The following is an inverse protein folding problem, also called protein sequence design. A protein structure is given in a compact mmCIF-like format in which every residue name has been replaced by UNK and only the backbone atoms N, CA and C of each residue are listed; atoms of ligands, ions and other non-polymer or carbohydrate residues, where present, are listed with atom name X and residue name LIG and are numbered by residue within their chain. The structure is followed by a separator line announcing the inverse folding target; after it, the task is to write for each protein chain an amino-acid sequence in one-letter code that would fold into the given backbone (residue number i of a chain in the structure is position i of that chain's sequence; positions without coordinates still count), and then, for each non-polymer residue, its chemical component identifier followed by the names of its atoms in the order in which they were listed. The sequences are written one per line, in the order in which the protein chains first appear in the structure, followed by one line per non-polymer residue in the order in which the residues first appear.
data_IF_685612372010
#
_entry.id   IF_685612372010
#
_cell.length_a   1.000
_cell.length_b   1.000
_cell.length_c   1.000
_cell.angle_alpha   90.00
_cell.angle_beta   90.00
_cell.angle_gamma   90.00
#
_symmetry.space_group_name_H-M   'P 1'
#
loop_
_entity.id
_entity.type
_entity.pdbx_description
1 polymer ?
#
# COMPACT_ATOMS: atom_id res chain seq x y z
N UNK A 1 4.31 -25.94 -26.82
CA UNK A 1 4.85 -24.56 -25.59
C UNK A 1 3.35 -24.78 -24.66
N UNK A 2 3.35 -25.40 -23.37
CA UNK A 2 2.11 -25.52 -22.87
C UNK A 2 2.02 -23.96 -22.24
N UNK A 3 2.05 -23.18 -22.37
CA UNK A 3 1.70 -21.73 -21.33
C UNK A 3 0.88 -22.91 -20.32
N UNK A 4 1.82 -22.67 -18.95
CA UNK A 4 1.04 -23.42 -17.64
C UNK A 4 -0.33 -22.66 -17.13
N UNK A 5 -1.86 -23.38 -16.86
CA UNK A 5 -2.91 -22.64 -16.69
C UNK A 5 -2.34 -21.15 -15.66
N UNK A 6 -1.84 -21.42 -14.75
CA UNK A 6 -1.26 -20.22 -13.76
C UNK A 6 -0.79 -19.30 -14.10
N UNK A 7 -0.19 -19.18 -15.53
CA UNK A 7 0.43 -17.93 -16.43
C UNK A 7 -0.71 -17.06 -17.11
N UNK A 8 -1.52 -17.88 -17.74
CA UNK A 8 -2.88 -17.81 -18.47
C UNK A 8 -3.43 -16.76 -17.25
N UNK A 9 -3.71 -17.33 -16.12
CA UNK A 9 -4.57 -16.83 -14.90
C UNK A 9 -3.82 -15.08 -14.27
N UNK A 10 -2.30 -15.29 -14.70
CA UNK A 10 -1.69 -14.00 -14.53
C UNK A 10 -2.22 -13.00 -15.52
N UNK A 11 -1.80 -13.58 -16.54
CA UNK A 11 -1.69 -12.65 -17.77
C UNK A 11 -3.65 -12.13 -18.31
N UNK A 12 -4.95 -12.88 -17.89
CA UNK A 12 -6.37 -13.11 -18.36
C UNK A 12 -6.32 -11.62 -17.25
N UNK A 13 -5.69 -11.58 -16.24
CA UNK A 13 -6.42 -10.44 -15.42
C UNK A 13 -5.87 -9.04 -16.20
N UNK A 14 -6.12 -8.96 -17.21
CA UNK A 14 -5.26 -8.00 -18.46
C UNK A 14 -5.60 -5.98 -17.61
N UNK A 15 -5.68 -6.31 -17.01
CA UNK A 15 -6.15 -4.61 -16.40
C UNK A 15 -5.19 -5.08 -14.79
N UNK A 16 -4.43 -3.66 -14.37
CA UNK A 16 -3.76 -3.27 -13.16
C UNK A 16 -5.30 -3.23 -12.06
N UNK A 17 -6.42 -2.53 -12.34
CA UNK A 17 -7.17 -2.29 -11.63
C UNK A 17 -8.25 -3.75 -11.15
N UNK A 18 -8.25 -4.63 -11.61
CA UNK A 18 -8.57 -6.54 -11.57
C UNK A 18 -7.29 -6.68 -10.81
N UNK A 19 -6.17 -6.60 -11.20
CA UNK A 19 -5.24 -7.36 -10.23
C UNK A 19 -5.12 -6.40 -8.87
N UNK A 20 -5.45 -4.87 -8.84
CA UNK A 20 -5.78 -4.32 -7.40
C UNK A 20 -6.99 -4.64 -6.87
N UNK A 21 -8.15 -4.98 -7.57
CA UNK A 21 -9.32 -5.14 -6.53
C UNK A 21 -9.37 -6.82 -6.24
N UNK A 22 -8.85 -7.67 -6.90
CA UNK A 22 -7.91 -8.70 -6.26
C UNK A 22 -7.50 -9.01 -4.82
N UNK A 23 -6.17 -8.08 -4.78
CA UNK A 23 -5.12 -7.63 -3.92
C UNK A 23 -5.86 -7.48 -2.40
N UNK A 24 -6.57 -6.25 -3.35
CA UNK A 24 -7.60 -5.60 -2.13
C UNK A 24 -8.25 -6.56 -0.97
N UNK A 25 -8.67 -7.94 -1.73
CA UNK A 25 -9.57 -8.84 -0.95
C UNK A 25 -8.93 -9.79 0.27
N UNK A 26 -7.41 -9.85 -0.46
CA UNK A 26 -6.84 -10.57 0.34
C UNK A 26 -5.60 -10.26 1.09
N UNK A 27 -5.30 -9.01 0.84
CA UNK A 27 -4.13 -7.82 1.35
C UNK A 27 -5.07 -7.05 2.46
N UNK A 28 -6.40 -6.87 2.43
CA UNK A 28 -6.81 -6.00 3.21
C UNK A 28 -7.18 -6.35 4.28
N UNK A 29 -5.99 -6.25 5.54
CA UNK A 29 -6.60 -6.38 6.78
C UNK A 29 -7.76 -5.69 7.66
N UNK A 30 -8.43 -5.93 8.25
CA UNK A 30 -9.41 -5.35 8.90
C UNK A 30 -8.91 -4.58 10.03
N UNK A 31 -7.88 -5.06 10.75
CA UNK A 31 -6.94 -3.97 11.44
C UNK A 31 -6.47 -2.78 11.05
N UNK A 32 -5.96 -2.83 10.09
CA UNK A 32 -5.03 -1.48 9.41
C UNK A 32 -6.03 -0.53 9.06
N UNK A 33 -7.41 -1.34 8.80
CA UNK A 33 -8.77 -0.03 8.27
C UNK A 33 -9.06 0.58 9.68
N UNK A 34 -9.26 -0.33 10.49
CA UNK A 34 -9.91 0.18 11.83
C UNK A 34 -8.79 0.76 12.47
N UNK A 35 -7.40 1.19 12.49
CA UNK A 35 -6.35 1.67 13.02
C UNK A 35 -6.78 3.12 12.57
N UNK A 36 -6.53 3.01 11.44
CA UNK A 36 -6.64 4.26 10.31
C UNK A 36 -8.18 5.06 10.45
N UNK A 37 -9.12 4.66 10.78
CA UNK A 37 -10.56 5.36 11.32
C UNK A 37 -10.78 5.67 12.67
N UNK A 38 -9.87 5.12 13.49
CA UNK A 38 -9.13 5.29 15.14
C UNK A 38 -8.90 7.02 14.78
N UNK A 39 -7.45 6.97 14.08
CA UNK A 39 -6.68 7.93 13.84
C UNK A 39 -7.44 9.35 13.56
N UNK A 40 -7.93 9.05 12.31
CA UNK A 40 -8.65 9.97 11.64
C UNK A 40 -9.81 10.33 12.39
N UNK A 41 -10.63 9.71 13.15
CA UNK A 41 -11.45 10.44 14.04
C UNK A 41 -10.94 11.01 15.44
N UNK A 42 -9.69 10.86 15.74
CA UNK A 42 -9.07 11.23 16.79
C UNK A 42 -8.58 12.75 16.17
N UNK A 43 -8.03 12.43 14.85
CA UNK A 43 -7.26 13.60 14.42
C UNK A 43 -8.52 14.74 13.81
N UNK A 44 -9.56 13.53 14.13
CA UNK A 44 -11.20 14.80 13.73
C UNK A 44 -11.84 15.51 14.81
N UNK A 45 -11.62 14.79 16.11
CA UNK A 45 -12.10 15.80 17.31
C UNK A 45 -11.61 17.23 17.76
N UNK A 46 -10.45 17.24 17.89
CA UNK A 46 -9.86 19.09 18.02
C UNK A 46 -11.23 19.59 16.79
N UNK A 47 -11.81 19.40 15.88
CA UNK A 47 -12.07 20.19 15.01
C UNK A 47 -13.55 20.62 15.57
N UNK A 48 -14.29 19.25 16.08
CA UNK A 48 -15.53 19.35 16.39
C UNK A 48 -15.59 20.34 17.95
N UNK A 49 -14.12 20.19 18.46
CA UNK A 49 -14.40 20.43 19.92
C UNK A 49 -14.38 22.39 19.48
N UNK A 50 -13.69 22.66 18.32
CA UNK A 50 -13.47 24.30 17.74
C UNK A 50 -14.84 24.70 17.83
N UNK A 51 -15.59 23.89 17.20
CA UNK A 51 -17.36 23.78 16.63
C UNK A 51 -18.09 24.24 17.56
N UNK A 52 -17.66 23.70 18.71
CA UNK A 52 -18.50 23.77 19.94
C UNK A 52 -18.04 24.91 21.16
N UNK A 53 -17.02 25.48 20.19
CA UNK A 53 -16.54 26.77 21.90
C UNK A 53 -15.00 26.89 21.94
N UNK A 54 -14.69 28.09 21.87
CA UNK A 54 -13.16 28.85 22.10
C UNK A 54 -12.40 27.88 22.79
N UNK A 55 -12.62 27.18 23.09
CA UNK A 55 -11.65 25.89 24.30
C UNK A 55 -10.06 25.96 23.02
N UNK A 56 -9.84 25.83 22.22
CA UNK A 56 -9.22 25.95 21.27
C UNK A 56 -9.11 26.28 20.08
N UNK A 57 -8.65 27.31 19.76
CA UNK A 57 -8.24 28.40 19.06
C UNK A 57 -7.30 27.33 17.79
N UNK A 58 -7.76 27.15 16.66
CA UNK A 58 -6.91 26.35 15.63
C UNK A 58 -7.03 27.47 14.21
N UNK A 59 -5.72 28.21 14.89
CA UNK A 59 -4.86 28.90 13.91
C UNK A 59 -4.90 28.32 12.50
N UNK A 60 -5.46 28.76 11.37
CA UNK A 60 -5.27 28.38 10.09
C UNK A 60 -3.99 28.49 9.58
N UNK A 61 -2.95 29.62 10.17
CA UNK A 61 -1.97 29.41 9.76
C UNK A 61 -1.31 28.68 10.16
N UNK A 62 -1.60 27.75 11.29
CA UNK A 62 -0.94 26.77 12.01
C UNK A 62 -1.52 25.45 11.38
N UNK A 63 -2.42 25.20 11.00
CA UNK A 63 -3.12 24.11 9.72
C UNK A 63 -2.02 24.30 8.70
N UNK A 64 -2.00 25.14 8.06
CA UNK A 64 -1.16 25.07 6.54
C UNK A 64 0.41 24.75 6.72
N UNK A 65 0.62 25.30 7.83
CA UNK A 65 1.83 24.68 8.30
C UNK A 65 2.04 23.42 8.45
N UNK A 66 1.11 23.00 8.91
CA UNK A 66 0.93 21.44 9.63
C UNK A 66 0.60 20.80 8.26
N UNK A 67 -0.13 20.49 7.29
CA UNK A 67 -0.40 20.34 5.97
C UNK A 67 0.92 20.05 5.58
N UNK A 68 1.42 21.84 4.88
CA UNK A 68 2.81 21.46 4.41
C UNK A 68 4.40 20.46 5.01
N UNK A 69 3.99 20.33 6.31
CA UNK A 69 5.23 19.47 7.04
C UNK A 69 4.51 18.38 6.46
N UNK A 70 3.24 17.79 6.31
CA UNK A 70 2.44 16.35 6.18
C UNK A 70 3.31 15.89 5.08
N UNK A 71 3.14 16.97 4.22
CA UNK A 71 3.02 16.31 2.40
C UNK A 71 4.80 16.83 2.40
N UNK A 72 5.68 17.58 2.67
CA UNK A 72 7.01 17.18 2.48
C UNK A 72 7.52 16.12 3.44
N UNK A 73 7.30 15.60 4.33
CA UNK A 73 7.55 14.37 5.24
C UNK A 73 7.42 13.27 3.91
N UNK A 74 5.85 13.05 3.96
CA UNK A 74 4.96 12.61 3.14
C UNK A 74 5.78 12.35 1.26
N UNK A 75 6.26 12.86 1.14
CA UNK A 75 6.79 12.88 -0.64
C UNK A 75 8.33 12.50 0.04
N UNK A 76 8.87 12.52 1.09
CA UNK A 76 10.53 12.26 1.05
C UNK A 76 10.05 10.65 1.62
N UNK A 77 9.00 10.30 2.35
CA UNK A 77 9.31 8.92 2.78
C UNK A 77 8.43 8.04 1.62
N UNK A 78 7.10 8.85 1.22
CA UNK A 78 6.64 7.69 -0.15
C UNK A 78 8.35 7.76 -1.30
N UNK A 79 8.62 8.38 -2.07
CA UNK A 79 10.17 8.43 -2.87
C UNK A 79 10.79 7.22 -2.37
N UNK A 80 11.28 7.35 -1.18
CA UNK A 80 12.26 6.04 -0.45
C UNK A 80 11.80 4.78 -0.66
N UNK A 81 10.32 5.03 -0.17
CA UNK A 81 10.10 3.68 -0.02
C UNK A 81 9.39 3.07 -1.15
N UNK A 82 8.86 3.98 -2.18
CA UNK A 82 8.70 3.58 -3.36
C UNK A 82 10.45 3.63 -4.22
N UNK A 83 11.46 4.07 -4.41
CA UNK A 83 12.78 2.97 -4.13
C UNK A 83 12.90 1.99 -3.89
N UNK A 84 12.97 1.61 -2.41
CA UNK A 84 13.25 0.40 -1.78
C UNK A 84 12.01 -0.79 -1.73
N UNK A 85 11.04 -0.56 -2.38
CA UNK A 85 9.89 -1.51 -3.47
C UNK A 85 10.65 -2.10 -4.27
N UNK A 86 11.31 -1.11 -5.32
CA UNK A 86 11.35 -1.66 -6.42
C UNK A 86 12.81 -2.28 -6.59
N UNK A 87 13.08 -1.92 -5.77
CA UNK A 87 14.73 -2.51 -5.76
C UNK A 87 14.67 -3.48 -4.29
N UNK A 88 13.84 -3.49 -3.51
CA UNK A 88 13.84 -5.02 -2.60
C UNK A 88 13.19 -6.03 -4.08
N UNK A 89 12.31 -5.58 -4.85
CA UNK A 89 11.49 -6.37 -5.60
C UNK A 89 12.19 -7.09 -6.52
N UNK A 90 13.01 -6.23 -7.28
CA UNK A 90 14.10 -6.46 -8.16
C UNK A 90 15.55 -7.93 -7.45
N UNK A 91 15.79 -7.01 -6.65
CA UNK A 91 16.37 -8.11 -5.86
C UNK A 91 15.67 -9.54 -4.76
N UNK A 92 14.75 -9.40 -4.72
CA UNK A 92 13.75 -11.02 -4.57
C UNK A 92 13.61 -11.88 -5.80
N UNK A 93 13.57 -11.12 -7.07
CA UNK A 93 13.31 -11.88 -8.23
C UNK A 93 14.95 -12.28 -8.75
N UNK A 94 15.65 -11.63 -8.23
CA UNK A 94 16.98 -12.44 -8.81
C UNK A 94 18.03 -12.76 -8.21
N UNK A 95 17.13 -13.48 -6.83
CA UNK A 95 18.01 -14.04 -5.78
C UNK A 95 17.16 -15.32 -5.69
N UNK A 96 15.67 -15.42 -6.19
CA UNK A 96 14.78 -16.31 -6.09
C UNK A 96 14.81 -17.65 -7.46
N UNK A 97 15.82 -18.81 -7.27
CA UNK A 97 15.76 -19.60 -8.32
C UNK A 97 14.23 -20.27 -8.98
N UNK A 98 14.35 -20.50 -10.01
CA UNK A 98 13.10 -20.62 -11.22
C UNK A 98 12.46 -22.01 -10.63
N UNK A 99 13.42 -22.77 -9.88
CA UNK A 99 12.44 -23.97 -9.18
C UNK A 99 11.70 -23.90 -8.08
N UNK A 100 12.02 -23.05 -7.24
CA UNK A 100 10.87 -22.48 -6.22
C UNK A 100 10.27 -21.48 -6.33
N UNK A 101 10.50 -20.69 -7.26
CA UNK A 101 9.39 -20.00 -8.23
C UNK A 101 8.00 -20.90 -8.37
N UNK A 102 8.48 -21.94 -9.45
CA UNK A 102 7.48 -22.63 -10.06
C UNK A 102 6.89 -23.47 -8.83
N UNK A 103 6.87 -23.66 -7.91
CA UNK A 103 6.58 -24.61 -7.04
C UNK A 103 5.55 -23.57 -5.72
N UNK A 104 6.79 -22.56 -5.90
CA UNK A 104 5.12 -21.44 -4.71
C UNK A 104 4.32 -21.14 -6.09
N UNK A 105 4.37 -21.29 -6.67
CA UNK A 105 3.45 -20.90 -8.09
C UNK A 105 2.09 -22.25 -8.06
N UNK A 106 2.53 -22.88 -7.62
CA UNK A 106 1.76 -24.93 -7.52
C UNK A 106 1.13 -25.10 -6.27
N UNK A 107 2.24 -24.46 -5.15
CA UNK A 107 1.67 -24.64 -3.75
C UNK A 107 0.10 -23.78 -3.44
N UNK A 108 -0.61 -23.95 -3.47
CA UNK A 108 -1.72 -23.03 -2.99
C UNK A 108 -2.53 -22.50 -2.03
N UNK A 109 -2.50 -21.62 -1.46
CA UNK A 109 -2.68 -20.80 -0.26
C UNK A 109 -4.04 -21.47 0.06
N UNK A 110 -4.16 -21.98 1.11
CA UNK A 110 -5.13 -22.87 2.14
C UNK A 110 -6.37 -21.61 2.71
N UNK A 111 -5.80 -20.13 2.72
CA UNK A 111 -6.19 -19.14 3.75
C UNK A 111 -7.59 -18.72 2.72
N UNK A 112 -7.85 -18.80 1.90
CA UNK A 112 -8.80 -17.93 0.77
C UNK A 112 -9.84 -18.63 0.19
N UNK A 113 -10.78 -18.88 -0.08
CA UNK A 113 -12.06 -19.20 -0.33
C UNK A 113 -11.85 -19.37 -2.19
N UNK A 114 -10.68 -19.01 -2.46
CA UNK A 114 -9.85 -18.68 -4.14
C UNK A 114 -8.85 -19.15 -3.95
N UNK A 115 -8.29 -20.25 -4.74
CA UNK A 115 -7.51 -21.14 -5.31
C UNK A 115 -6.29 -20.12 -5.54
N UNK A 116 -5.57 -19.49 -5.18
CA UNK A 116 -4.41 -18.11 -5.12
C UNK A 116 -3.02 -18.90 -4.73
N UNK A 117 -2.19 -18.96 -5.39
CA UNK A 117 -0.98 -19.66 -5.63
C UNK A 117 0.24 -18.60 -4.47
N UNK A 118 1.15 -18.62 -3.74
CA UNK A 118 1.92 -18.01 -2.72
C UNK A 118 2.51 -17.03 -3.64
N UNK A 119 2.68 -17.30 -4.69
CA UNK A 119 3.97 -16.48 -5.38
C UNK A 119 2.77 -15.32 -6.52
N UNK A 120 1.26 -15.66 -6.38
CA UNK A 120 0.79 -14.52 -7.05
C UNK A 120 0.02 -13.97 -5.82
N UNK A 121 0.28 -14.15 -4.86
CA UNK A 121 -0.13 -13.81 -3.34
C UNK A 121 0.95 -12.34 -2.84
N UNK A 122 2.42 -12.47 -3.34
CA UNK A 122 3.71 -12.03 -3.19
C UNK A 122 3.06 -10.79 -4.00
N UNK A 123 3.22 -11.06 -5.11
CA UNK A 123 3.00 -10.44 -6.45
C UNK A 123 1.49 -9.67 -6.18
N UNK A 124 0.36 -9.48 -5.37
CA UNK A 124 -0.58 -8.91 -5.29
C UNK A 124 -0.42 -7.71 -4.19
N UNK A 125 0.22 -8.64 -3.28
CA UNK A 125 0.48 -7.63 -1.95
C UNK A 125 2.20 -6.56 -2.06
N UNK A 126 2.76 -6.72 -3.19
CA UNK A 126 3.57 -5.89 -3.43
C UNK A 126 2.65 -4.73 -4.47
N UNK A 127 2.12 -4.91 -5.22
CA UNK A 127 1.37 -4.04 -6.17
C UNK A 127 0.19 -3.17 -5.57
N UNK A 128 -0.08 -3.99 -4.10
CA UNK A 128 -1.36 -3.55 -3.40
C UNK A 128 -0.41 -1.86 -2.74
N UNK A 129 0.59 -2.63 -2.29
CA UNK A 129 1.72 -1.31 -1.52
C UNK A 129 1.93 -0.29 -2.39
N UNK A 130 2.63 -0.69 -3.20
CA UNK A 130 3.57 0.04 -4.49
C UNK A 130 2.30 0.85 -4.80
N UNK A 131 1.36 0.54 -5.51
CA UNK A 131 -0.30 1.71 -6.06
C UNK A 131 -0.49 2.42 -4.97
N UNK A 132 -0.87 2.02 -3.19
CA UNK A 132 -1.27 3.21 -2.63
C UNK A 132 0.03 4.10 -2.31
N UNK A 133 1.35 3.80 -2.35
CA UNK A 133 2.67 4.06 -2.11
C UNK A 133 2.43 5.26 -3.26
N UNK A 134 2.08 5.11 -4.72
CA UNK A 134 2.57 5.72 -5.80
C UNK A 134 1.38 6.42 -6.08
N UNK A 135 0.19 6.52 -5.25
CA UNK A 135 -1.05 7.59 -5.54
C UNK A 135 -0.69 8.78 -4.47
N UNK A 136 -0.19 8.11 -3.30
CA UNK A 136 0.07 8.76 -1.83
C UNK A 136 1.28 9.65 -2.56
N UNK A 137 2.32 9.09 -3.31
CA UNK A 137 3.36 10.63 -3.84
C UNK A 137 2.23 11.75 -4.57
N UNK A 138 1.62 11.01 -5.39
CA UNK A 138 1.39 11.98 -6.77
C UNK A 138 0.34 12.45 -6.16
N UNK A 139 -0.54 12.51 -4.78
CA UNK A 139 -1.43 13.28 -4.05
C UNK A 139 -0.48 14.69 -3.40
N UNK A 140 0.28 14.42 -2.66
CA UNK A 140 1.22 14.92 -1.76
C UNK A 140 2.24 15.63 -2.59
N UNK A 141 2.52 15.71 -3.63
CA UNK A 141 3.10 16.62 -4.73
C UNK A 141 2.60 17.38 -5.13
N UNK A 142 1.45 16.98 -5.56
CA UNK A 142 0.03 18.41 -6.17
C UNK A 142 -0.47 18.80 -5.07
N UNK A 143 -0.16 18.56 -3.73
CA UNK A 143 -0.93 19.00 -2.67
C UNK A 143 0.80 20.39 -2.58
N UNK A 144 1.90 19.91 -2.43
CA UNK A 144 2.96 20.54 -2.02
C UNK A 144 2.96 21.33 -3.00
N UNK A 145 2.89 21.16 -4.40
CA UNK A 145 3.06 22.80 -5.60
C UNK A 145 1.75 23.24 -5.70
N UNK A 146 0.54 23.05 -5.29
CA UNK A 146 -0.40 23.52 -5.25
C UNK A 146 -0.36 24.60 -4.15
N UNK A 147 -0.02 24.02 -2.84
CA UNK A 147 0.28 25.33 -1.69
C UNK A 147 1.11 26.15 -0.99
N UNK A 148 2.96 25.78 -2.55
CA UNK A 148 3.49 26.35 -2.71
C UNK A 148 3.17 28.32 -2.01
N UNK A 149 4.50 28.82 -1.52
CA UNK A 149 3.99 30.09 -1.05
C UNK A 149 3.94 31.03 -2.75
N UNK A 150 3.00 31.80 -3.38
CA UNK A 150 2.92 32.30 -4.19
C UNK A 150 2.13 31.77 -5.44
N UNK A 151 1.62 30.24 -5.38
CA UNK A 151 0.53 30.13 -5.90
C UNK A 151 -0.29 30.61 -6.65
N UNK A 152 -1.06 30.75 -7.67
CA UNK A 152 -2.48 31.04 -7.37
C UNK A 152 -3.44 30.83 -6.63
N UNK A 153 -3.55 29.44 -6.33
CA UNK A 153 -4.54 28.90 -5.21
C UNK A 153 -4.27 28.98 -3.67
N UNK A 154 -2.88 29.68 -3.56
CA UNK A 154 -2.56 30.37 -2.00
C UNK A 154 -3.39 31.74 -2.26
N UNK A 155 -3.21 32.67 -3.57
CA UNK A 155 -4.13 34.33 -3.46
C UNK A 155 -5.80 33.63 -3.62
N UNK A 156 -6.05 32.59 -3.99
CA UNK A 156 -7.42 32.39 -4.04
C UNK A 156 -7.87 31.85 -2.56
N UNK A 157 -7.07 31.53 -1.90
CA UNK A 157 -7.78 30.72 -0.67
C UNK A 157 -7.45 31.77 0.54
N UNK A 158 -6.31 33.14 0.27
CA UNK A 158 -6.38 34.33 1.15
C UNK A 158 -7.93 34.81 1.05
N UNK A 159 -8.15 34.81 0.02
CA UNK A 159 -9.72 35.72 -0.39
C UNK A 159 -10.76 34.89 0.01
N UNK A 160 -10.90 33.56 0.32
CA UNK A 160 -11.75 32.78 0.57
C UNK A 160 -11.66 32.53 2.23
N UNK A 161 -10.80 32.32 1.95
CA UNK A 161 -10.30 32.57 3.86
C UNK A 161 -11.12 33.84 4.74
N UNK A 162 -11.22 35.29 4.15
CA UNK A 162 -11.80 36.57 4.38
C UNK A 162 -13.22 36.64 4.55
N UNK A 163 -13.95 35.83 3.35
CA UNK A 163 -14.67 36.02 2.84
C UNK A 163 -16.27 34.62 3.80
N UNK A 164 -15.46 33.31 3.59
CA UNK A 164 -16.35 32.20 4.53
C UNK A 164 -15.28 31.69 5.66
N UNK A 165 -14.45 32.22 6.72
CA UNK A 165 -13.48 32.28 7.95
C UNK A 165 -13.77 30.77 8.51
N UNK A 166 -14.84 30.28 8.73
CA UNK A 166 -15.26 29.11 9.61
C UNK A 166 -15.17 27.79 8.32
N UNK A 167 -15.64 28.02 7.37
CA UNK A 167 -15.89 27.12 6.46
C UNK A 167 -14.26 26.81 5.75
N UNK A 168 -13.33 27.79 5.83
CA UNK A 168 -11.94 28.05 5.26
C UNK A 168 -11.66 27.19 6.47
N UNK A 169 -11.75 27.34 7.59
CA UNK A 169 -11.31 26.77 8.68
C UNK A 169 -11.50 25.43 8.83
N UNK A 170 -12.96 24.96 8.53
CA UNK A 170 -13.03 23.71 8.60
C UNK A 170 -12.65 22.39 7.55
N UNK A 171 -12.12 23.31 6.17
CA UNK A 171 -11.64 22.81 5.09
C UNK A 171 -10.31 21.94 5.29
N UNK A 172 -9.60 23.53 5.72
CA UNK A 172 -7.96 23.43 6.57
C UNK A 172 -7.67 22.32 7.21
N UNK A 173 -8.57 21.59 8.61
CA UNK A 173 -8.67 21.24 9.12
C UNK A 173 -9.04 20.02 8.86
N UNK A 174 -10.28 19.37 7.68
CA UNK A 174 -10.18 18.15 6.98
C UNK A 174 -9.09 17.91 6.03
N UNK A 175 -8.96 19.07 5.75
CA UNK A 175 -7.57 18.19 4.20
C UNK A 175 -6.38 17.83 5.15
N UNK A 176 -5.80 18.70 6.26
CA UNK A 176 -5.14 18.16 7.43
C UNK A 176 -5.08 16.44 7.96
N UNK A 177 -6.77 16.67 8.31
CA UNK A 177 -6.58 15.08 9.39
C UNK A 177 -6.54 14.37 8.13
N UNK A 178 -7.14 14.53 6.88
CA UNK A 178 -7.10 13.69 5.96
C UNK A 178 -5.77 13.16 5.49
N UNK A 179 -4.33 13.90 5.37
CA UNK A 179 -3.78 13.95 4.56
C UNK A 179 -2.56 13.34 6.03
N UNK A 180 -2.92 13.81 7.15
CA UNK A 180 -2.64 13.03 8.36
C UNK A 180 -2.92 11.82 8.69
N UNK A 181 -3.91 10.89 7.91
CA UNK A 181 -4.38 9.95 8.26
C UNK A 181 -3.95 9.25 7.20
N UNK A 182 -3.57 9.54 6.13
CA UNK A 182 -3.41 8.64 5.15
C UNK A 182 -1.82 8.60 5.02
N UNK A 183 -0.96 9.64 6.06
CA UNK A 183 0.12 8.88 5.84
C UNK A 183 0.41 7.53 7.01
N UNK A 184 -0.34 8.01 7.80
CA UNK A 184 -0.08 6.41 8.62
C UNK A 184 -0.93 5.42 8.11
N UNK A 185 -1.74 5.52 7.22
CA UNK A 185 -2.09 4.41 6.43
C UNK A 185 -1.41 3.93 5.90
N UNK A 186 -0.32 4.67 5.10
CA UNK A 186 1.26 3.94 4.25
C UNK A 186 2.00 3.37 4.98
N UNK A 187 2.38 4.15 6.24
CA UNK A 187 3.26 3.09 7.24
C UNK A 187 2.57 1.80 7.85
N UNK A 188 1.23 2.19 7.95
CA UNK A 188 0.27 0.85 8.31
C UNK A 188 0.85 -0.24 7.26
N UNK A 189 0.64 -0.10 5.63
CA UNK A 189 0.67 -1.19 4.68
C UNK A 189 2.09 -1.49 4.57
N UNK A 190 3.19 -0.44 4.90
CA UNK A 190 4.51 -0.88 4.73
C UNK A 190 4.94 -2.03 5.87
N UNK A 191 4.51 -1.75 6.96
CA UNK A 191 4.37 -2.83 8.36
C UNK A 191 4.00 -3.87 7.94
N UNK A 192 2.71 -4.11 7.57
CA UNK A 192 1.86 -5.24 6.68
C UNK A 192 2.87 -6.01 5.58
N UNK A 193 2.95 -5.40 4.69
CA UNK A 193 3.74 -5.75 3.58
C UNK A 193 5.51 -6.32 3.76
N UNK A 194 6.23 -5.86 4.79
CA UNK A 194 7.30 -6.16 5.24
C UNK A 194 6.81 -7.79 6.05
N UNK A 195 5.84 -7.79 7.19
CA UNK A 195 5.45 -9.15 7.48
C UNK A 195 4.91 -10.21 6.53
N UNK A 196 4.07 -9.81 5.62
CA UNK A 196 3.72 -10.76 4.29
C UNK A 196 5.22 -11.13 3.62
N UNK A 197 5.77 -10.16 3.62
CA UNK A 197 7.26 -10.76 2.50
C UNK A 197 7.55 -11.59 3.43
N UNK A 198 8.29 -11.26 4.72
CA UNK A 198 9.09 -12.07 5.42
C UNK A 198 8.26 -13.72 5.79
N UNK A 199 7.46 -13.57 5.93
CA UNK A 199 6.27 -15.33 6.19
C UNK A 199 6.41 -15.75 4.32
N UNK A 200 6.84 -15.17 3.51
CA UNK A 200 6.87 -15.79 2.48
C UNK A 200 8.00 -16.35 1.95
N UNK A 201 8.82 -15.76 2.43
CA UNK A 201 10.27 -16.05 2.11
C UNK A 201 10.91 -17.10 2.97
N UNK A 202 10.35 -17.00 4.40
CA UNK A 202 10.37 -17.85 5.79
C UNK A 202 10.02 -19.37 4.78
N UNK A 203 8.58 -19.79 4.54
CA UNK A 203 8.58 -20.56 3.65
C UNK A 203 9.27 -20.84 2.35
N UNK A 204 9.49 -20.03 1.82
CA UNK A 204 10.23 -20.34 0.16
C UNK A 204 11.43 -21.14 0.48
N UNK A 205 12.35 -20.62 1.51
CA UNK A 205 13.69 -21.03 2.36
C UNK A 205 13.10 -22.63 2.59
N UNK A 206 12.38 -22.41 3.52
CA UNK A 206 12.07 -24.02 3.87
C UNK A 206 11.48 -25.26 3.01
N UNK A 207 10.66 -24.67 2.52
CA UNK A 207 10.45 -25.64 1.23
C UNK A 207 11.32 -25.65 0.04
N UNK A 208 12.81 -24.51 -0.18
CA UNK A 208 13.69 -24.79 -0.73
C UNK A 208 14.93 -25.71 0.03
N UNK A 209 15.05 -25.68 1.30
CA UNK A 209 15.58 -27.10 2.16
C UNK A 209 14.87 -28.26 1.94
N UNK A 210 13.40 -28.60 2.14
CA UNK A 210 12.89 -29.94 1.61
C UNK A 210 13.17 -30.37 0.27
N UNK A 211 13.38 -29.53 -0.61
CA UNK A 211 13.75 -29.47 -1.57
C UNK A 211 15.55 -30.11 -2.02
N UNK A 212 16.25 -29.42 -1.34
CA UNK A 212 17.62 -29.80 -1.57
C UNK A 212 17.60 -31.06 -0.60
N UNK A 213 17.04 -31.32 0.51
CA UNK A 213 17.21 -32.62 1.22
C UNK A 213 16.26 -33.71 0.26
N UNK A 214 15.68 -33.75 -0.83
CA UNK A 214 15.23 -34.71 -1.24
C UNK A 214 13.88 -35.28 -1.22
N UNK A 215 13.40 -34.56 -0.24
CA UNK A 215 11.93 -35.09 0.45
C UNK A 215 10.56 -34.76 -0.67
N UNK A 216 11.14 -33.47 -1.51
CA UNK A 216 9.99 -32.88 -2.21
C UNK A 216 10.42 -33.47 -3.19
N UNK A 217 11.92 -33.40 -4.44
CA UNK A 217 12.19 -33.91 -5.12
C UNK A 217 11.49 -35.01 -5.84
N UNK A 218 11.27 -36.27 -5.27
CA UNK A 218 10.26 -37.02 -5.88
C UNK A 218 8.97 -37.01 -6.14
N UNK A 219 8.61 -35.87 -5.31
CA UNK A 219 6.71 -34.97 -5.55
C UNK A 219 6.78 -34.30 -7.00
N UNK A 220 8.12 -33.84 -7.02
CA UNK A 220 8.37 -32.75 -8.69
C UNK A 220 8.06 -33.99 -9.34
N UNK A 221 9.08 -34.74 -9.49
CA UNK A 221 9.19 -35.50 -10.32
C UNK A 221 7.95 -36.31 -10.80
N UNK A 222 6.91 -37.24 -10.27
CA UNK A 222 5.95 -37.26 -10.13
C UNK A 222 4.85 -36.54 -10.79
N UNK A 223 5.00 -35.17 -9.78
CA UNK A 223 3.62 -34.18 -10.72
C UNK A 223 4.11 -33.55 -12.13
N UNK A 224 5.51 -33.87 -12.80
CA UNK A 224 6.09 -33.78 -14.03
C UNK A 224 5.59 -34.73 -14.93
N UNK A 225 5.52 -35.80 -14.56
CA UNK A 225 4.87 -37.11 -15.37
C UNK A 225 3.55 -36.84 -15.59
N UNK A 226 2.99 -36.65 -14.81
CA UNK A 226 1.52 -36.48 -15.11
C UNK A 226 1.26 -35.08 -15.34
N UNK A 227 1.62 -34.09 -15.95
CA UNK A 227 1.13 -32.73 -16.76
C UNK A 227 1.73 -33.81 -18.22
N UNK A 228 2.96 -34.82 -18.25
CA UNK A 228 3.25 -35.12 -19.52
C UNK A 228 2.10 -36.17 -20.17
N UNK A 229 1.03 -37.02 -19.54
CA UNK A 229 0.26 -37.02 -20.18
C UNK A 229 -1.21 -36.86 -20.34
#
# INVERSE_FOLDING_TARGET
MIIADWQNKLLASGSFISLYRIARSHVAVRSTTISVAVIFLISALPMVFDLSGPWLPLDVKAMAVGIRTVTTLGVAFATSILGFLVSGFALFFAITRSDVLILLARVKYHKSSKEISHLQFILYSFMYVFLHYLTYLGVTLAISTLLSPGSVLVGSAAYFSETFPNEFRFFAAVLFSLSFSWLILVILLLKTFIWNLYQTVLIAITVGSDLDGGRLKGLLEALQEDDDQ
#
